data_IF_268851640109
#
_entry.id   IF_268851640109
#
_cell.length_a   1.000
_cell.length_b   1.000
_cell.length_c   1.000
_cell.angle_alpha   90.00
_cell.angle_beta   90.00
_cell.angle_gamma   90.00
#
_symmetry.space_group_name_H-M   'P 1'
#
loop_
_entity.id
_entity.type
_entity.pdbx_description
1 polymer ?
#
# COMPACT_ATOMS: atom_id res chain seq x y z
N UNK A 1 -19.45 5.97 -12.49
CA UNK A 1 -19.12 7.25 -11.84
C UNK A 1 -19.01 8.40 -12.99
N UNK A 2 -19.85 9.35 -12.82
CA UNK A 2 -20.55 9.95 -13.79
C UNK A 2 -19.17 11.52 -14.01
N UNK A 3 -19.19 11.92 -14.48
CA UNK A 3 -17.95 13.28 -14.77
C UNK A 3 -18.25 13.95 -13.58
N UNK A 4 -18.81 14.96 -13.08
CA UNK A 4 -19.08 15.09 -11.60
C UNK A 4 -18.49 14.79 -10.59
N UNK A 5 -18.27 13.70 -10.01
CA UNK A 5 -18.21 12.63 -8.80
C UNK A 5 -16.56 12.76 -9.16
N UNK A 6 -15.89 12.52 -10.22
CA UNK A 6 -15.07 11.95 -10.43
C UNK A 6 -14.27 13.41 -10.55
N UNK A 7 -14.92 14.59 -10.94
CA UNK A 7 -14.38 15.62 -11.00
C UNK A 7 -13.64 16.08 -9.45
N UNK A 8 -14.91 15.84 -8.50
CA UNK A 8 -14.74 16.26 -6.92
C UNK A 8 -13.63 15.34 -6.17
N UNK A 9 -13.75 14.02 -6.65
CA UNK A 9 -12.56 13.11 -6.27
C UNK A 9 -11.51 13.16 -6.30
N UNK A 10 -10.77 14.08 -7.65
CA UNK A 10 -10.09 14.87 -8.35
C UNK A 10 -9.23 16.10 -7.44
N UNK A 11 -10.78 16.76 -7.25
CA UNK A 11 -10.24 18.46 -6.41
C UNK A 11 -9.83 17.57 -4.68
N UNK A 12 -10.84 16.53 -4.03
CA UNK A 12 -9.83 16.59 -3.34
C UNK A 12 -8.69 15.89 -2.98
N UNK A 13 -7.94 15.24 -4.21
CA UNK A 13 -6.63 14.58 -4.50
C UNK A 13 -5.78 15.86 -4.42
N UNK A 14 -6.37 17.11 -4.85
CA UNK A 14 -5.67 18.05 -4.57
C UNK A 14 -4.59 18.46 -3.65
N UNK A 15 -3.55 19.38 -3.79
CA UNK A 15 -3.01 19.83 -2.33
C UNK A 15 -2.92 21.13 -2.32
N UNK A 16 -3.52 22.16 -1.86
CA UNK A 16 -4.20 23.57 -2.44
C UNK A 16 -4.17 23.64 -3.74
N UNK A 17 -3.78 24.64 -4.44
CA UNK A 17 -3.85 24.64 -5.74
C UNK A 17 -2.65 23.95 -6.95
N UNK A 18 -2.26 22.86 -6.24
CA UNK A 18 -0.98 21.98 -6.62
C UNK A 18 -2.17 20.51 -6.91
N UNK A 19 -2.16 20.14 -8.50
CA UNK A 19 -2.93 18.92 -9.23
C UNK A 19 -1.73 17.86 -8.68
N UNK A 20 -2.52 16.73 -8.77
CA UNK A 20 -1.80 15.47 -8.72
C UNK A 20 -0.55 15.27 -9.84
N UNK A 21 -1.19 15.51 -10.81
CA UNK A 21 -0.28 15.78 -12.41
C UNK A 21 0.83 16.37 -12.25
N UNK A 22 0.61 17.52 -11.55
CA UNK A 22 1.81 18.57 -11.26
C UNK A 22 2.95 17.93 -10.47
N UNK A 23 3.01 16.84 -9.66
CA UNK A 23 3.87 16.46 -8.85
C UNK A 23 3.94 15.23 -9.30
N UNK A 24 5.58 15.43 -9.45
CA UNK A 24 6.17 14.25 -9.97
C UNK A 24 6.98 13.27 -8.88
N UNK A 25 6.08 11.96 -8.71
CA UNK A 25 7.01 10.91 -7.99
C UNK A 25 7.68 9.81 -9.18
N UNK A 26 8.92 9.78 -8.57
CA UNK A 26 9.81 9.10 -9.43
C UNK A 26 9.87 7.83 -10.04
N UNK A 27 9.21 7.19 -9.34
CA UNK A 27 8.46 5.96 -10.10
C UNK A 27 7.38 5.77 -11.24
N UNK A 28 6.61 5.55 -12.19
CA UNK A 28 6.03 5.46 -12.61
C UNK A 28 4.51 4.25 -12.32
N UNK A 29 4.61 3.78 -11.15
CA UNK A 29 4.06 3.10 -10.29
C UNK A 29 5.18 2.02 -9.66
N UNK A 30 3.88 1.34 -8.16
CA UNK A 30 4.51 0.45 -7.29
C UNK A 30 5.66 -0.21 -7.54
N UNK A 31 5.66 -1.11 -8.99
CA UNK A 31 6.55 -2.70 -9.33
C UNK A 31 7.73 -1.88 -9.46
N UNK A 32 8.16 -0.63 -10.14
CA UNK A 32 8.63 0.48 -10.42
C UNK A 32 10.25 0.59 -9.43
N UNK A 33 9.38 0.54 -8.48
CA UNK A 33 10.32 0.04 -6.85
C UNK A 33 11.27 -0.66 -6.90
N UNK A 34 10.84 -2.03 -7.37
CA UNK A 34 12.07 -3.03 -7.29
C UNK A 34 12.85 -2.65 -8.48
N UNK A 35 12.11 -2.66 -9.76
CA UNK A 35 13.08 -2.76 -10.72
C UNK A 35 14.09 -1.55 -10.22
N UNK A 36 13.59 -0.06 -9.76
CA UNK A 36 14.76 0.54 -9.67
C UNK A 36 15.67 0.25 -8.64
N UNK A 37 15.14 -0.24 -7.50
CA UNK A 37 16.38 -0.71 -6.59
C UNK A 37 17.38 -1.97 -7.17
N UNK A 38 16.92 -2.75 -7.93
CA UNK A 38 17.84 -3.22 -8.49
C UNK A 38 18.82 -2.91 -9.56
N UNK A 39 18.94 -1.79 -9.84
CA UNK A 39 19.40 -1.12 -11.24
C UNK A 39 20.89 -1.01 -10.30
N UNK A 40 20.94 -0.23 -9.30
CA UNK A 40 21.93 -0.02 -8.49
C UNK A 40 22.60 -1.02 -6.92
N UNK A 41 21.27 -1.21 -6.34
CA UNK A 41 21.14 -1.92 -4.75
C UNK A 41 21.10 -3.70 -5.14
N UNK A 42 21.25 -4.36 -5.93
CA UNK A 42 20.38 -5.34 -6.21
C UNK A 42 21.52 -6.35 -5.29
N UNK A 43 22.54 -6.02 -4.82
CA UNK A 43 22.98 -6.96 -3.84
C UNK A 43 22.92 -6.77 -2.00
N UNK A 44 22.04 -5.48 -2.04
CA UNK A 44 21.94 -5.03 -0.47
C UNK A 44 20.48 -6.01 0.06
N UNK A 45 20.70 -6.09 1.19
CA UNK A 45 19.22 -7.06 1.79
C UNK A 45 17.98 -5.98 1.78
N UNK A 46 16.88 -6.46 1.96
CA UNK A 46 15.00 -6.54 1.74
C UNK A 46 14.95 -6.71 3.19
N UNK A 47 15.01 -8.39 3.00
CA UNK A 47 14.93 -9.17 4.33
C UNK A 47 15.93 -9.73 5.29
N UNK A 48 16.52 -9.28 6.24
CA UNK A 48 17.61 -9.40 6.46
C UNK A 48 18.06 -10.80 7.25
N UNK A 49 16.98 -11.50 7.82
CA UNK A 49 16.57 -12.28 8.75
C UNK A 49 16.64 -13.67 7.59
N UNK A 50 15.95 -13.38 6.49
CA UNK A 50 16.21 -14.36 5.62
C UNK A 50 17.10 -14.42 4.40
N UNK A 51 17.78 -13.40 4.32
CA UNK A 51 18.85 -13.12 3.47
C UNK A 51 18.67 -12.64 1.94
N UNK A 52 17.42 -12.26 2.39
CA UNK A 52 16.98 -12.23 1.00
C UNK A 52 17.05 -10.74 0.45
N UNK A 53 17.98 -10.41 -0.61
CA UNK A 53 18.27 -9.39 -1.40
C UNK A 53 17.25 -8.48 -2.67
N UNK A 54 17.47 -7.86 -2.51
CA UNK A 54 16.58 -6.93 -3.61
C UNK A 54 16.63 -7.72 -5.45
N UNK A 55 17.87 -8.60 -5.61
CA UNK A 55 17.51 -9.15 -6.75
C UNK A 55 16.70 -10.19 -6.21
N UNK A 56 16.83 -10.99 -5.69
CA UNK A 56 16.45 -12.48 -4.85
C UNK A 56 14.86 -11.96 -5.08
N UNK A 57 14.61 -10.86 -4.60
CA UNK A 57 12.85 -10.30 -4.34
C UNK A 57 12.41 -10.34 -5.49
N UNK A 58 13.43 -9.69 -6.72
CA UNK A 58 12.88 -9.39 -7.94
C UNK A 58 12.60 -10.82 -8.82
N UNK A 59 13.37 -11.50 -8.64
CA UNK A 59 13.50 -13.03 -9.12
C UNK A 59 12.00 -14.01 -8.79
N UNK A 60 11.75 -13.48 -7.36
CA UNK A 60 10.52 -14.56 -6.80
C UNK A 60 9.51 -13.50 -6.86
N UNK A 61 9.25 -12.36 -6.78
CA UNK A 61 8.31 -11.47 -7.55
C UNK A 61 7.56 -12.01 -9.47
N UNK A 62 9.16 -12.26 -10.05
CA UNK A 62 8.68 -12.37 -11.69
C UNK A 62 8.23 -13.90 -11.54
N UNK A 63 8.90 -15.16 -10.71
CA UNK A 63 8.52 -16.43 -10.48
C UNK A 63 6.59 -16.30 -10.05
N UNK A 64 6.79 -15.00 -8.81
CA UNK A 64 4.94 -15.35 -8.97
C UNK A 64 4.39 -14.47 -9.92
N UNK A 65 4.67 -13.85 -10.85
CA UNK A 65 3.93 -13.32 -11.78
C UNK A 65 3.69 -13.92 -12.81
N UNK A 66 4.54 -15.31 -13.43
CA UNK A 66 4.59 -16.30 -14.14
C UNK A 66 3.65 -17.56 -13.42
N UNK A 67 3.73 -17.78 -12.28
CA UNK A 67 2.86 -18.28 -11.97
C UNK A 67 0.72 -18.23 -11.58
N UNK A 68 1.24 -16.44 -11.11
CA UNK A 68 -0.35 -16.22 -11.17
C UNK A 68 -0.77 -16.30 -12.74
N UNK A 69 -0.18 -15.86 -13.54
CA UNK A 69 -0.38 -15.94 -14.87
C UNK A 69 -0.89 -17.48 -15.65
N UNK A 70 -0.61 -18.60 -15.00
CA UNK A 70 -0.57 -20.24 -14.88
C UNK A 70 -1.47 -20.77 -14.28
N UNK A 71 -2.24 -19.79 -12.98
CA UNK A 71 -3.52 -20.49 -12.68
C UNK A 71 -4.69 -19.26 -12.67
N UNK A 72 -4.16 -19.11 -14.08
CA UNK A 72 -5.66 -17.77 -14.45
C UNK A 72 -5.24 -16.38 -14.27
N UNK A 73 -4.77 -15.98 -13.62
CA UNK A 73 -4.39 -14.46 -12.94
C UNK A 73 -4.25 -13.42 -14.58
N UNK A 74 -4.86 -12.25 -14.63
CA UNK A 74 -4.43 -11.71 -15.96
C UNK A 74 -4.40 -10.11 -15.68
N UNK A 75 -3.23 -9.63 -16.78
CA UNK A 75 -3.72 -8.34 -16.46
C UNK A 75 -4.63 -7.33 -16.40
N UNK A 76 -5.00 -6.19 -15.86
CA UNK A 76 -6.10 -5.39 -15.33
C UNK A 76 -7.10 -6.10 -14.17
N UNK A 77 -6.58 -7.65 -13.70
CA UNK A 77 -7.53 -8.36 -13.13
C UNK A 77 -7.58 -7.45 -11.51
N UNK A 78 -8.40 -7.60 -10.42
CA UNK A 78 -8.02 -7.49 -8.99
C UNK A 78 -8.52 -8.91 -9.03
N UNK A 79 -7.09 -9.15 -7.89
CA UNK A 79 -7.00 -10.63 -7.21
C UNK A 79 -6.96 -10.43 -6.02
N UNK A 80 -7.92 -11.45 -5.64
CA UNK A 80 -7.54 -11.10 -3.92
C UNK A 80 -5.93 -11.53 -3.35
N UNK A 81 -5.98 -11.19 -2.70
CA UNK A 81 -4.59 -11.57 -1.56
C UNK A 81 -5.22 -12.15 -0.85
N UNK A 82 -4.61 -13.26 -0.14
CA UNK A 82 -5.19 -14.09 1.78
C UNK A 82 -3.89 -13.57 2.25
N UNK A 83 -4.02 -13.78 3.49
CA UNK A 83 -2.39 -13.82 4.64
C UNK A 83 -1.53 -14.83 4.78
N UNK A 84 -0.66 -14.20 3.53
CA UNK A 84 0.66 -15.65 3.53
C UNK A 84 1.62 -14.97 4.76
N UNK A 85 2.39 -15.83 4.92
CA UNK A 85 3.40 -16.24 5.97
C UNK A 85 4.48 -14.95 5.10
N UNK A 86 4.97 -14.48 6.09
CA UNK A 86 6.51 -13.10 5.75
C UNK A 86 7.58 -14.53 5.05
N UNK A 87 7.84 -13.91 3.72
CA UNK A 87 7.66 -12.48 3.42
C UNK A 87 6.83 -12.63 1.83
N UNK A 88 5.87 -14.01 1.79
CA UNK A 88 5.37 -14.29 0.49
C UNK A 88 3.70 -13.32 0.16
N UNK A 89 3.56 -12.57 1.32
CA UNK A 89 2.48 -11.62 1.14
C UNK A 89 3.15 -10.56 0.52
N UNK A 90 4.20 -10.21 0.71
CA UNK A 90 4.80 -8.98 -0.04
C UNK A 90 5.39 -9.70 -1.39
N UNK A 91 5.96 -10.71 -1.95
CA UNK A 91 6.17 -10.91 -3.00
C UNK A 91 4.79 -11.03 -3.67
N UNK A 92 3.69 -11.90 -3.47
CA UNK A 92 2.25 -11.77 -3.82
C UNK A 92 1.70 -10.44 -4.32
N UNK A 93 1.79 -9.29 -3.77
CA UNK A 93 1.50 -7.92 -3.85
C UNK A 93 2.13 -7.70 -5.13
N UNK A 94 3.48 -7.69 -5.17
CA UNK A 94 3.94 -6.92 -6.11
C UNK A 94 4.57 -7.91 -7.55
N UNK A 95 3.89 -9.23 -7.23
CA UNK A 95 3.60 -10.26 -8.29
C UNK A 95 1.92 -9.96 -8.63
N UNK A 96 1.14 -9.02 -8.36
CA UNK A 96 -0.09 -8.20 -9.07
C UNK A 96 0.42 -7.46 -9.84
N UNK A 97 1.20 -6.08 -8.76
CA UNK A 97 1.27 -4.97 -9.50
C UNK A 97 2.25 -5.66 -10.83
N UNK A 98 3.31 -6.33 -10.54
CA UNK A 98 4.00 -6.75 -11.71
C UNK A 98 3.05 -7.66 -13.12
N UNK A 99 2.39 -8.14 -12.90
CA UNK A 99 1.50 -8.42 -13.53
C UNK A 99 0.23 -7.39 -13.96
N UNK A 100 -0.11 -6.01 -14.13
CA UNK A 100 -0.76 -4.86 -13.93
C UNK A 100 -2.03 -5.18 -13.30
N UNK A 101 -2.13 -5.67 -12.13
CA UNK A 101 -3.23 -5.87 -11.35
C UNK A 101 -3.52 -4.97 -10.34
N UNK A 102 -4.72 -5.13 -9.90
CA UNK A 102 -4.87 -4.91 -8.15
C UNK A 102 -5.12 -5.87 -7.12
N UNK A 103 -4.30 -5.54 -6.30
CA UNK A 103 -4.49 -6.13 -5.45
C UNK A 103 -5.74 -6.45 -3.94
N UNK A 104 -6.36 -6.83 -3.99
CA UNK A 104 -7.27 -7.00 -2.98
C UNK A 104 -7.55 -7.14 -1.91
N UNK A 105 -7.70 -6.72 -0.95
CA UNK A 105 -7.26 -6.97 0.44
C UNK A 105 -8.65 -6.77 1.20
N UNK A 106 -8.58 -7.68 2.68
CA UNK A 106 -10.01 -7.62 3.31
C UNK A 106 -9.81 -8.62 4.82
N UNK A 107 -10.48 -8.17 5.69
CA UNK A 107 -10.22 -8.89 7.04
C UNK A 107 -10.95 -10.30 7.19
N UNK A 108 -11.74 -10.57 5.93
CA UNK A 108 -12.48 -11.95 6.11
C UNK A 108 -11.39 -12.90 5.31
N UNK A 109 -11.47 -13.89 5.28
CA UNK A 109 -10.80 -15.12 4.93
C UNK A 109 -10.97 -15.19 3.45
N UNK A 110 -12.11 -14.65 2.81
CA UNK A 110 -12.19 -14.96 1.42
C UNK A 110 -12.92 -13.73 0.93
N UNK A 111 -12.82 -13.13 -0.06
CA UNK A 111 -13.01 -11.86 -0.80
C UNK A 111 -14.38 -12.11 -0.77
N UNK A 112 -15.61 -11.01 -0.21
CA UNK A 112 -16.68 -11.17 0.13
C UNK A 112 -17.46 -10.97 -1.74
N UNK A 113 -18.71 -11.99 -1.98
CA UNK A 113 -19.57 -11.85 -3.23
C UNK A 113 -19.89 -10.62 -2.94
N UNK A 114 -19.88 -9.57 -3.47
CA UNK A 114 -20.41 -8.49 -4.25
C UNK A 114 -21.39 -8.12 -5.56
N UNK A 115 -22.27 -8.14 -5.68
CA UNK A 115 -23.24 -7.61 -6.92
C UNK A 115 -22.42 -6.57 -7.62
N UNK A 116 -21.74 -6.96 -8.86
CA UNK A 116 -21.25 -5.66 -9.80
C UNK A 116 -19.50 -5.45 -9.64
N UNK A 117 -19.09 -6.61 -8.79
CA UNK A 117 -17.71 -6.54 -8.35
C UNK A 117 -16.79 -7.86 -8.48
N UNK A 118 -16.03 -7.73 -9.39
CA UNK A 118 -15.46 -9.12 -9.55
C UNK A 118 -14.15 -9.07 -9.22
N UNK A 119 -13.97 -10.03 -8.45
CA UNK A 119 -12.31 -10.05 -7.70
C UNK A 119 -11.36 -11.74 -7.90
N UNK A 120 -10.46 -12.54 -8.50
CA UNK A 120 -10.14 -13.42 -8.46
C UNK A 120 -9.72 -14.11 -7.33
N UNK A 121 -10.05 -15.04 -6.74
CA UNK A 121 -9.68 -16.10 -5.46
C UNK A 121 -8.58 -16.71 -6.69
N UNK A 122 -7.32 -16.35 -6.81
CA UNK A 122 -6.39 -17.99 -7.44
C UNK A 122 -5.33 -18.24 -6.35
N UNK A 123 -5.26 -17.43 -5.22
CA UNK A 123 -4.27 -17.98 -4.61
C UNK A 123 -4.85 -18.36 -3.31
N UNK A 124 -4.03 -20.09 -3.24
CA UNK A 124 -4.66 -21.13 -1.87
C UNK A 124 -4.19 -20.68 -0.96
N UNK A 125 -4.45 -20.86 0.41
CA UNK A 125 -3.84 -21.23 1.39
C UNK A 125 -3.24 -22.61 1.93
N UNK A 126 -3.58 -23.93 0.80
CA UNK A 126 -3.13 -24.68 0.93
C UNK A 126 -1.88 -25.41 -0.11
N UNK A 127 -1.66 -24.17 -0.68
CA UNK A 127 -0.96 -24.45 -1.88
C UNK A 127 1.03 -24.27 -1.18
N UNK A 128 1.91 -24.94 -1.21
CA UNK A 128 3.41 -24.67 -1.10
C UNK A 128 3.99 -23.74 -2.07
N UNK A 129 3.59 -22.48 -2.12
CA UNK A 129 4.09 -21.36 -2.73
C UNK A 129 5.18 -21.27 -2.59
N UNK A 130 6.73 -21.81 -1.95
CA UNK A 130 7.87 -21.75 -2.41
C UNK A 130 8.00 -22.77 -3.26
N UNK A 131 7.55 -24.13 -3.50
CA UNK A 131 7.85 -24.71 -4.22
C UNK A 131 7.00 -24.42 -5.68
N UNK A 132 5.73 -23.78 -6.22
CA UNK A 132 4.78 -23.37 -6.83
C UNK A 132 6.29 -22.46 -7.66
N UNK A 133 6.70 -21.39 -7.08
CA UNK A 133 7.70 -19.98 -7.38
C UNK A 133 8.97 -20.95 -7.90
N UNK A 134 9.39 -22.23 -7.47
CA UNK A 134 11.13 -22.82 -7.93
C UNK A 134 10.78 -22.96 -9.36
N UNK A 135 9.20 -23.90 -9.35
CA UNK A 135 8.61 -24.27 -10.65
C UNK A 135 8.48 -23.14 -11.49
N UNK A 136 8.81 -22.26 -11.45
CA UNK A 136 8.25 -20.80 -12.38
C UNK A 136 9.50 -20.55 -13.19
N UNK A 137 8.67 -19.69 -14.19
CA UNK A 137 9.73 -18.85 -15.03
C UNK A 137 10.07 -17.31 -14.13
N UNK A 138 11.34 -16.97 -14.19
CA UNK A 138 11.68 -16.23 -13.64
C UNK A 138 11.61 -14.79 -14.89
N UNK A 139 11.94 -15.31 -15.84
CA UNK A 139 11.85 -14.47 -17.13
C UNK A 139 10.33 -13.25 -17.12
N UNK A 140 9.74 -12.81 -16.15
CA UNK A 140 8.68 -12.46 -16.57
C UNK A 140 7.98 -11.34 -17.20
N UNK A 141 7.23 -11.24 -18.17
CA UNK A 141 7.09 -10.01 -18.90
C UNK A 141 6.19 -9.39 -19.53
N UNK A 142 5.34 -8.54 -18.46
CA UNK A 142 3.97 -7.97 -18.13
C UNK A 142 3.46 -7.41 -19.40
N UNK A 143 2.29 -7.99 -19.91
CA UNK A 143 1.27 -7.69 -21.18
C UNK A 143 0.82 -6.09 -21.29
N UNK A 144 0.71 -5.95 -19.45
CA UNK A 144 0.53 -4.59 -19.24
C UNK A 144 0.86 -3.83 -18.26
N UNK A 145 1.61 -2.29 -18.00
CA UNK A 145 2.46 -2.06 -17.26
C UNK A 145 1.54 -0.95 -16.78
N UNK A 146 0.79 -1.08 -15.39
CA UNK A 146 0.32 0.34 -14.61
C UNK A 146 0.53 1.62 -14.72
N UNK A 147 -0.19 2.57 -14.63
CA UNK A 147 0.52 4.23 -14.48
C UNK A 147 0.23 4.82 -13.29
N UNK A 148 0.51 5.39 -12.79
CA UNK A 148 0.22 6.39 -11.36
C UNK A 148 -1.53 6.61 -10.94
N UNK A 149 -1.89 6.67 -11.94
CA UNK A 149 -3.27 7.19 -11.50
C UNK A 149 -4.12 5.56 -11.90
N UNK A 150 -3.72 4.45 -12.41
CA UNK A 150 -4.59 3.34 -12.35
C UNK A 150 -4.97 2.95 -10.88
N UNK A 151 -5.89 1.99 -10.49
CA UNK A 151 -6.45 1.38 -9.71
C UNK A 151 -5.27 0.25 -8.98
N UNK A 152 -4.36 0.33 -8.14
CA UNK A 152 -3.60 -0.66 -7.38
C UNK A 152 -3.70 -1.66 -5.92
N UNK A 153 -4.57 -0.84 -5.53
CA UNK A 153 -5.24 -1.61 -4.31
C UNK A 153 -6.88 -1.20 -4.03
N UNK A 154 -7.50 -2.47 -3.68
CA UNK A 154 -8.85 -2.45 -2.98
C UNK A 154 -9.01 -2.87 -1.91
N UNK A 155 -8.99 -2.14 -0.77
CA UNK A 155 -9.35 -2.69 0.86
C UNK A 155 -10.90 -2.40 0.93
N UNK A 156 -11.16 -4.18 0.62
CA UNK A 156 -12.67 -4.34 0.69
C UNK A 156 -12.76 -4.67 2.40
N UNK A 157 -13.88 -3.75 3.18
CA UNK A 157 -14.29 -3.38 4.49
C UNK A 157 -16.01 -3.96 3.98
N UNK A 158 -16.21 -4.30 5.30
CA UNK A 158 -17.94 -5.11 5.46
C UNK A 158 -18.75 -4.18 4.31
N UNK A 159 -19.20 -3.59 4.55
CA UNK A 159 -20.31 -2.98 3.65
C UNK A 159 -19.45 -1.87 2.59
N UNK A 160 -18.56 -1.44 1.76
CA UNK A 160 -17.66 -1.14 0.94
C UNK A 160 -16.18 -1.21 0.42
N UNK A 161 -15.94 -0.79 -0.03
CA UNK A 161 -14.39 -1.11 -0.69
C UNK A 161 -13.76 0.18 -0.67
N UNK A 162 -12.61 0.74 -0.09
CA UNK A 162 -11.83 1.81 -0.99
C UNK A 162 -11.03 1.38 -1.68
N UNK A 163 -11.01 2.84 -3.12
CA UNK A 163 -10.09 2.40 -4.53
C UNK A 163 -9.11 3.07 -4.32
N UNK A 164 -7.55 2.55 -4.30
CA UNK A 164 -6.36 3.63 -4.11
C UNK A 164 -5.76 3.36 -5.07
N UNK A 165 -5.24 4.21 -5.57
CA UNK A 165 -4.20 4.37 -6.98
C UNK A 165 -2.79 3.68 -6.37
N UNK A 166 -2.38 3.75 -7.98
CA UNK A 166 -0.50 3.76 -7.23
C UNK A 166 0.10 4.80 -6.92
N UNK A 167 -0.05 6.00 -7.54
CA UNK A 167 0.12 7.35 -6.66
C UNK A 167 0.06 7.40 -5.17
N UNK A 168 -1.56 7.37 -4.96
CA UNK A 168 -1.77 7.25 -3.43
C UNK A 168 -0.93 6.52 -2.69
N UNK A 169 -0.61 5.85 -2.71
CA UNK A 169 0.11 4.45 -2.30
C UNK A 169 1.56 5.15 -2.18
N UNK A 170 2.19 5.30 -3.34
CA UNK A 170 3.33 5.84 -3.54
C UNK A 170 3.78 7.09 -2.67
N UNK A 171 2.52 8.18 -2.68
CA UNK A 171 2.77 9.52 -1.74
C UNK A 171 2.88 9.39 -0.72
N UNK A 172 1.96 8.78 0.39
CA UNK A 172 1.60 8.16 1.38
C UNK A 172 2.95 8.01 1.72
N UNK A 173 3.56 6.46 1.41
CA UNK A 173 5.05 6.15 1.87
C UNK A 173 5.72 7.22 1.57
N UNK A 174 5.95 8.07 0.90
CA UNK A 174 6.88 9.12 0.35
C UNK A 174 6.81 9.95 1.61
N UNK A 175 5.47 10.95 1.87
CA UNK A 175 5.60 11.59 3.09
C UNK A 175 5.60 10.49 4.11
N UNK A 176 5.59 9.58 4.88
CA UNK A 176 6.17 9.05 5.45
C UNK A 176 7.63 8.62 5.78
N UNK A 177 8.03 8.65 4.86
CA UNK A 177 9.86 8.64 5.00
C UNK A 177 10.45 10.16 4.92
N UNK A 178 9.36 11.33 4.55
CA UNK A 178 10.49 12.37 4.98
C UNK A 178 10.04 13.11 6.26
N UNK A 179 8.62 12.25 6.70
CA UNK A 179 8.33 13.08 8.24
C UNK A 179 9.68 12.06 9.08
N UNK A 180 9.69 10.84 8.60
CA UNK A 180 10.44 10.11 9.63
C UNK A 180 12.09 10.06 9.50
N UNK A 181 12.74 10.90 8.74
CA UNK A 181 13.60 10.99 8.15
C UNK A 181 14.73 9.27 7.80
N UNK A 182 13.70 8.50 7.53
CA UNK A 182 14.26 7.51 6.76
C UNK A 182 15.64 7.60 6.10
N UNK A 183 16.90 6.73 6.47
CA UNK A 183 17.76 6.51 5.81
C UNK A 183 17.76 5.28 5.17
N UNK A 184 18.50 5.30 3.79
CA UNK A 184 18.99 4.23 3.09
C UNK A 184 20.18 3.16 3.78
N UNK A 185 19.69 1.96 4.16
CA UNK A 185 20.72 1.03 4.70
C UNK A 185 20.90 1.22 6.17
N UNK A 186 19.99 1.85 6.67
CA UNK A 186 19.20 1.67 8.02
C UNK A 186 17.89 0.43 7.75
N UNK A 187 17.96 -0.15 8.73
CA UNK A 187 16.96 -1.29 9.19
C UNK A 187 15.78 -0.81 9.82
N UNK A 188 14.81 -1.68 9.51
CA UNK A 188 12.96 -1.51 10.32
C UNK A 188 12.78 -2.41 10.89
N UNK A 189 12.06 -2.71 11.67
CA UNK A 189 11.40 -3.41 11.90
C UNK A 189 9.60 -3.42 12.21
N UNK A 190 8.92 -3.60 11.99
CA UNK A 190 7.57 -3.68 11.65
C UNK A 190 7.17 -5.02 11.17
N UNK A 191 5.85 -5.11 11.53
CA UNK A 191 5.09 -6.57 11.66
C UNK A 191 3.29 -6.19 11.16
N UNK A 192 3.57 -5.97 10.45
CA UNK A 192 1.85 -5.89 10.17
C UNK A 192 0.64 -6.72 9.48
N UNK A 193 -0.47 -6.73 9.68
CA UNK A 193 -1.06 -8.23 8.94
C UNK A 193 -1.42 -7.62 7.27
N UNK A 194 -1.41 -8.08 6.45
CA UNK A 194 -1.49 -8.42 5.14
C UNK A 194 -2.76 -7.77 4.63
N UNK A 195 -3.70 -7.33 5.67
CA UNK A 195 -5.10 -6.76 5.10
C UNK A 195 -5.05 -5.09 5.56
N UNK A 196 -3.93 -4.85 6.14
CA UNK A 196 -4.25 -3.27 6.51
C UNK A 196 -3.63 -2.67 5.46
N UNK A 197 -4.42 -0.94 4.89
CA UNK A 197 -2.85 0.24 4.24
C UNK A 197 -1.65 0.46 4.88
N UNK A 198 -2.10 0.02 6.20
CA UNK A 198 -0.69 -0.23 6.98
C UNK A 198 0.49 -0.63 6.97
N UNK A 199 0.01 -2.42 6.45
CA UNK A 199 1.22 -3.24 5.63
C UNK A 199 1.27 -2.80 4.71
N UNK A 200 0.42 -2.42 3.30
CA UNK A 200 1.38 -1.75 1.88
C UNK A 200 1.90 -0.91 2.20
N UNK A 201 1.76 0.61 3.12
CA UNK A 201 2.61 1.45 3.13
C UNK A 201 3.66 1.14 3.76
N UNK A 202 4.07 0.73 5.38
CA UNK A 202 5.02 0.73 6.12
C UNK A 202 5.73 -1.00 5.72
N UNK A 203 5.15 -1.75 5.48
CA UNK A 203 5.76 -2.94 5.68
C UNK A 203 6.30 -3.62 3.98
N UNK A 204 5.07 -3.36 2.70
CA UNK A 204 5.21 -3.56 1.50
C UNK A 204 5.96 -2.88 0.85
N UNK A 205 5.86 -1.12 1.05
CA UNK A 205 6.77 0.02 -0.21
C UNK A 205 7.39 0.54 0.69
N UNK A 206 7.34 1.35 1.49
CA UNK A 206 8.21 1.93 2.75
C UNK A 206 9.83 0.94 2.40
N UNK A 207 10.14 -0.20 2.81
CA UNK A 207 11.51 -0.64 2.24
C UNK A 207 11.88 -0.09 1.38
N UNK A 208 11.59 -0.18 0.33
CA UNK A 208 11.65 0.19 -1.39
C UNK A 208 11.94 1.31 -1.78
N UNK A 209 11.32 2.43 -0.89
CA UNK A 209 11.32 3.77 -1.21
C UNK A 209 12.26 4.40 -0.52
N UNK A 210 13.03 3.53 0.62
CA UNK A 210 13.79 3.99 1.86
C UNK A 210 15.29 3.34 1.50
N UNK A 211 15.06 2.21 1.06
CA UNK A 211 16.09 1.45 1.06
C UNK A 211 16.81 0.89 2.15
N UNK A 212 16.00 1.04 3.16
CA UNK A 212 16.15 0.51 4.26
C UNK A 212 15.98 -1.35 4.34
N UNK A 213 16.49 -1.90 4.84
CA UNK A 213 16.26 -3.80 5.00
C UNK A 213 15.04 -4.10 6.36
N UNK A 214 14.24 -5.20 6.00
CA UNK A 214 13.34 -5.35 7.31
C UNK A 214 13.86 -6.36 8.30
N UNK A 215 14.04 -6.33 9.63
CA UNK A 215 14.54 -7.26 10.50
C UNK A 215 13.35 -7.49 11.90
N UNK A 216 13.27 -8.67 12.25
CA UNK A 216 12.72 -8.97 13.27
C UNK A 216 13.20 -8.96 14.33
N UNK A 217 14.81 -8.84 14.41
CA UNK A 217 15.66 -9.00 15.63
C UNK A 217 15.62 -7.33 15.98
N UNK A 218 17.12 -6.83 16.13
CA UNK A 218 17.50 -5.26 16.52
C UNK A 218 17.04 -4.34 15.54
N UNK A 219 16.31 -3.21 15.33
CA UNK A 219 16.36 -2.49 13.86
C UNK A 219 17.05 -0.94 14.93
N UNK A 220 17.02 -0.29 13.80
CA UNK A 220 17.61 1.50 14.20
C UNK A 220 16.25 2.04 14.19
N UNK A 221 14.48 1.59 13.50
CA UNK A 221 13.22 1.96 13.63
C UNK A 221 12.51 1.18 13.89
N UNK A 222 11.70 0.47 14.70
CA UNK A 222 10.45 0.27 14.94
C UNK A 222 9.09 0.62 14.91
N UNK A 223 8.27 0.21 14.53
CA UNK A 223 6.66 0.38 13.94
C UNK A 223 6.48 -0.75 14.79
N UNK A 224 5.72 -0.21 15.79
CA UNK A 224 4.61 -0.72 16.72
C UNK A 224 3.00 -0.65 16.89
N UNK A 225 2.32 -1.91 16.85
CA UNK A 225 0.98 -1.83 17.25
C UNK A 225 1.55 -1.59 18.76
N UNK A 226 -0.43 -0.94 19.39
CA UNK A 226 -0.17 -0.78 20.84
C UNK A 226 0.12 -2.54 21.80
N UNK A 227 1.17 -2.11 22.47
CA UNK A 227 1.70 -3.82 23.15
C UNK A 227 2.24 -5.04 22.28
N UNK A 228 2.44 -4.52 20.65
CA UNK A 228 3.13 -5.51 19.96
C UNK A 228 4.24 -5.64 20.38
N UNK A 229 5.15 -4.25 20.67
CA UNK A 229 6.56 -4.80 20.95
C UNK A 229 7.08 -3.50 22.40
N UNK A 230 7.80 -4.16 23.19
CA UNK A 230 7.82 -3.68 24.49
C UNK A 230 8.20 -1.87 24.46
N UNK A 231 8.72 -1.67 23.43
CA UNK A 231 9.08 -0.16 23.87
C UNK A 231 9.63 0.54 21.59
N UNK A 232 8.35 0.52 21.31
CA UNK A 232 8.65 0.65 19.17
C UNK A 232 9.16 2.30 19.54
N UNK A 233 9.90 2.81 18.62
CA UNK A 233 9.80 3.93 18.20
C UNK A 233 9.06 4.87 17.63
N UNK A 234 8.21 4.36 17.16
CA UNK A 234 6.55 4.67 16.75
C UNK A 234 5.30 3.92 17.13
N UNK A 235 4.68 4.21 17.49
CA UNK A 235 3.63 3.52 17.45
C UNK A 235 2.43 3.74 16.11
N UNK A 236 1.59 2.81 15.69
CA UNK A 236 0.48 2.97 14.85
C UNK A 236 -0.52 2.94 15.60
N UNK A 237 -1.48 3.53 15.15
CA UNK A 237 -3.08 3.57 15.64
C UNK A 237 -3.69 3.47 14.50
N UNK A 238 -4.26 1.82 14.02
CA UNK A 238 -5.30 1.98 12.95
C UNK A 238 -6.94 2.52 13.61
N UNK A 239 -6.96 2.68 14.77
CA UNK A 239 -8.67 3.21 15.09
C UNK A 239 -8.56 4.77 15.94
N UNK A 240 -8.53 5.19 15.89
CA UNK A 240 -9.00 6.81 16.92
C UNK A 240 -9.72 7.46 16.62
N UNK A 241 -10.04 8.46 17.74
CA UNK A 241 -11.22 9.34 18.16
C UNK A 241 -10.99 10.86 17.74
N UNK A 242 -9.36 11.14 18.27
CA UNK A 242 -8.94 12.13 18.57
C UNK A 242 -7.18 12.11 17.95
N UNK A 243 -6.77 13.05 17.22
CA UNK A 243 -5.66 12.78 16.57
C UNK A 243 -4.63 14.02 17.96
N UNK A 244 -3.61 13.43 18.62
CA UNK A 244 -3.05 13.89 19.87
C UNK A 244 -1.21 13.51 19.72
N UNK A 245 -1.05 14.64 20.48
CA UNK A 245 0.73 14.24 20.09
C UNK A 245 1.25 13.72 20.82
N UNK A 246 1.31 12.44 20.74
CA UNK A 246 2.17 11.28 22.05
C UNK A 246 3.71 11.26 21.94
N UNK A 247 3.95 9.90 23.06
CA UNK A 247 5.71 9.83 22.93
C UNK A 247 5.36 8.22 24.21
N UNK A 248 6.27 7.50 22.86
CA UNK A 248 6.92 7.40 20.98
C UNK A 248 5.21 8.18 20.67
N UNK A 249 5.74 8.90 19.26
CA UNK A 249 5.22 9.52 18.58
C UNK A 249 3.67 8.41 18.14
N UNK A 250 2.78 8.78 17.75
CA UNK A 250 2.04 8.19 16.89
C UNK A 250 1.49 7.92 15.58
N UNK A 251 1.56 7.06 14.50
CA UNK A 251 0.98 7.41 13.41
C UNK A 251 -0.38 6.67 13.37
N UNK A 252 -1.28 7.82 13.09
CA UNK A 252 -2.54 7.52 12.89
C UNK A 252 -2.88 7.05 11.49
N UNK A 253 -3.74 6.07 11.59
CA UNK A 253 -3.83 5.35 9.80
C UNK A 253 -5.29 5.58 9.56
N UNK A 254 -5.61 5.83 8.29
CA UNK A 254 -6.93 6.35 7.74
C UNK A 254 -6.73 5.85 6.50
N UNK A 255 -7.21 4.89 6.36
CA UNK A 255 -7.41 3.63 4.39
C UNK A 255 -7.77 5.00 3.60
N UNK A 256 -8.90 5.61 3.80
CA UNK A 256 -8.70 7.16 2.80
C UNK A 256 -8.08 7.82 2.19
N UNK A 257 -6.99 7.66 3.34
CA UNK A 257 -5.68 9.08 2.97
C UNK A 257 -4.78 7.73 2.00
N UNK A 258 -5.11 6.90 2.00
CA UNK A 258 -4.00 5.83 1.29
C UNK A 258 -3.34 5.11 2.59
N UNK A 259 -3.41 5.06 3.79
CA UNK A 259 -2.71 4.35 4.72
C UNK A 259 -2.41 6.16 6.20
N UNK A 260 -0.86 6.42 5.97
CA UNK A 260 -0.80 6.86 7.48
C UNK A 260 -1.41 8.57 6.95
N UNK A 261 -2.22 9.41 7.86
CA UNK A 261 -2.94 10.42 7.85
C UNK A 261 -2.11 11.71 8.71
N UNK A 262 -1.16 11.33 9.67
CA UNK A 262 -0.74 12.22 10.53
C UNK A 262 0.50 11.16 11.14
N UNK A 263 1.69 12.35 11.52
CA UNK A 263 2.24 11.76 12.58
C UNK A 263 2.40 12.20 14.12
N UNK A 264 2.07 11.81 15.17
CA UNK A 264 0.99 13.04 15.94
C UNK A 264 -0.01 13.75 15.37
N UNK A 265 -0.02 14.99 15.66
CA UNK A 265 -0.97 16.00 15.44
C UNK A 265 -0.60 16.90 14.34
N UNK A 266 0.34 16.33 13.30
CA UNK A 266 1.16 16.75 12.35
C UNK A 266 0.63 16.17 10.76
N UNK A 267 0.28 16.03 9.88
CA UNK A 267 -0.05 15.49 8.65
C UNK A 267 1.06 15.32 7.83
N UNK A 268 0.98 14.31 7.57
CA UNK A 268 2.20 13.97 6.48
C UNK A 268 2.53 14.58 5.22
N UNK A 269 3.71 14.57 4.46
CA UNK A 269 3.47 15.52 3.56
C UNK A 269 2.47 15.31 2.46
N UNK A 270 2.24 16.53 1.95
CA UNK A 270 0.90 16.68 0.83
C UNK A 270 -0.55 15.92 1.26
N UNK A 271 -0.85 15.68 2.51
CA UNK A 271 -2.14 15.88 3.26
C UNK A 271 -2.45 16.62 4.36
N UNK A 272 -3.26 17.04 3.98
CA UNK A 272 -4.29 17.95 4.77
C UNK A 272 -5.30 17.71 5.34
N UNK A 273 -5.52 17.61 7.07
CA UNK A 273 -6.76 17.41 7.14
C UNK A 273 -7.35 18.43 8.04
N UNK A 274 -8.46 18.97 8.68
CA UNK A 274 -9.10 19.25 9.60
C UNK A 274 -10.17 18.69 10.50
N UNK A 275 -10.59 19.38 11.62
CA UNK A 275 -11.85 18.54 12.61
C UNK A 275 -12.97 19.68 12.12
N UNK A 276 -13.77 19.41 11.62
CA UNK A 276 -15.03 20.72 11.88
C UNK A 276 -16.34 20.16 11.82
N UNK A 277 -17.03 20.62 13.26
CA UNK A 277 -18.08 20.08 13.55
C UNK A 277 -18.20 18.14 13.83
N UNK A 278 -17.14 18.18 14.01
CA UNK A 278 -16.71 16.76 14.58
C UNK A 278 -16.95 15.65 13.49
N UNK A 279 -16.89 16.26 12.23
CA UNK A 279 -16.24 15.29 10.86
C UNK A 279 -14.62 15.60 10.55
N UNK A 280 -14.21 14.59 10.19
CA UNK A 280 -12.80 14.77 9.87
C UNK A 280 -13.08 15.38 8.17
N UNK A 281 -12.34 16.42 7.60
CA UNK A 281 -12.47 16.41 6.35
C UNK A 281 -10.78 16.63 5.84
N UNK A 282 -10.92 15.92 4.63
CA UNK A 282 -9.26 15.52 4.30
C UNK A 282 -9.19 15.47 2.85
N UNK A 283 -7.84 16.33 2.88
CA UNK A 283 -7.52 16.52 0.96
C UNK A 283 -5.83 16.29 0.69
N UNK A 284 -5.90 16.38 -0.28
CA UNK A 284 -4.18 16.22 -0.85
C UNK A 284 -4.05 14.68 -1.84
N UNK A 285 -3.06 14.72 -1.88
CA UNK A 285 -2.57 13.57 -3.01
C UNK A 285 -2.37 12.35 -2.68
N UNK A 286 -2.64 11.56 -1.69
CA UNK A 286 -3.11 10.46 -0.91
C UNK A 286 -4.20 10.15 -0.83
N UNK A 287 -5.21 10.97 -1.15
CA UNK A 287 -6.82 10.81 -1.34
C UNK A 287 -7.04 9.40 -1.78
N UNK A 288 -8.01 8.46 -1.59
CA UNK A 288 -8.25 7.73 -2.51
C UNK A 288 -9.41 8.07 -3.74
N UNK A 289 -9.34 7.29 -4.54
CA UNK A 289 -10.15 7.39 -6.02
C UNK A 289 -11.40 6.86 -5.69
N UNK A 290 -12.31 7.06 -4.22
CA UNK A 290 -13.45 6.97 -4.35
C UNK A 290 -13.13 5.24 -3.62
N UNK A 291 -14.70 4.98 -3.27
CA UNK A 291 -15.13 4.15 -3.06
C UNK A 291 -15.65 3.08 -4.41
N UNK A 292 -16.01 1.78 -4.36
CA UNK A 292 -16.18 0.98 -5.15
C UNK A 292 -18.42 0.97 -5.46
N UNK A 293 -18.44 1.75 -4.54
CA UNK A 293 -19.90 2.03 -4.46
C UNK A 293 -20.10 3.70 -4.81
N UNK A 294 -20.39 4.07 -5.52
CA UNK A 294 -20.85 5.29 -5.96
C UNK A 294 -21.87 5.85 -5.11
N UNK A 295 -22.82 5.25 -4.80
CA UNK A 295 -23.88 6.54 -3.86
C UNK A 295 -22.53 6.84 -2.69
N UNK A 296 -21.65 5.85 -2.18
CA UNK A 296 -21.22 6.59 -0.73
C UNK A 296 -19.86 7.59 -1.41
N UNK A 297 -19.63 7.59 -2.35
CA UNK A 297 -18.81 8.55 -2.99
C UNK A 297 -19.41 10.20 -2.84
N UNK A 298 -20.48 9.76 -3.31
CA UNK A 298 -21.75 11.15 -3.61
C UNK A 298 -21.72 11.72 -2.47
N UNK A 299 -22.19 10.46 -0.90
CA UNK A 299 -22.14 11.55 0.34
C UNK A 299 -20.52 11.77 0.46
N UNK A 300 -20.04 11.81 0.75
CA UNK A 300 -18.80 12.27 1.03
C UNK A 300 -17.46 12.50 0.12
N UNK A 301 -17.72 12.97 -0.97
CA UNK A 301 -16.69 13.96 -1.91
C UNK A 301 -17.62 15.11 -2.33
N UNK A 302 -17.19 16.32 -0.72
CA UNK A 302 -17.92 17.32 -1.20
C UNK A 302 -16.79 18.58 -1.68
N UNK A 303 -17.15 19.29 -2.00
CA UNK A 303 -16.13 20.55 -3.09
C UNK A 303 -14.79 19.87 -3.53
N UNK A 304 -13.70 20.40 -2.40
CA UNK A 304 -12.34 19.96 -2.65
C UNK A 304 -11.57 19.10 -1.78
N UNK A 305 -12.90 18.51 -1.11
CA UNK A 305 -12.35 17.41 0.67
C UNK A 305 -13.07 16.17 0.07
N UNK A 306 -12.77 15.07 1.01
CA UNK A 306 -13.48 14.27 1.11
C UNK A 306 -13.83 14.39 3.05
N UNK A 307 -14.98 14.14 3.14
CA UNK A 307 -15.78 14.19 4.48
C UNK A 307 -16.24 13.24 5.24
#
# INVERSE_FOLDING_TARGET
MNSDLKNRIYSAQCFGNIEPVEFMVPYPNIFSLVEGQNVKYKDALLYKDLSITNKEFLDLTNRAASWLTSIGGKPESRIFLPSLPFPYSEIMAFAIWNLGGTVVLTDDEYPPKRKDFECLNLISLEVDIKRELSKSNPDFIPKFRSNLLDEALILLEKDNGIQLSHYSLLVNANGVKISLGLQRGSSVKVNMSPNTTAWVVLQAILPFYTGTDITHEKADTTFGLPEQFENPDYLIQPEWTSIEKTDPPTLYLLSENGGILSINDEPIHLTNFKIYNKKLVISGHSVMMGYINDAKNETCFRENSLI
#
